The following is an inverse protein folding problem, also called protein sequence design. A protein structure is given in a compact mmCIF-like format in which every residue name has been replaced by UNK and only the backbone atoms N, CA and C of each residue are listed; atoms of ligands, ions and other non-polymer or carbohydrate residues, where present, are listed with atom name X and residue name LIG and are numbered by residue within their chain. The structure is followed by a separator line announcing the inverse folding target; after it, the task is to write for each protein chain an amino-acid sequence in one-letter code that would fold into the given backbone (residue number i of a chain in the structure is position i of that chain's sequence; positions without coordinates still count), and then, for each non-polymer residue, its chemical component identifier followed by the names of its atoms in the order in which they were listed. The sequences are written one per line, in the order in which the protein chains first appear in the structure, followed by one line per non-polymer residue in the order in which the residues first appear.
data_IF_047024001983
#
_entry.id   IF_047024001983
#
_cell.length_a   1.000
_cell.length_b   1.000
_cell.length_c   1.000
_cell.angle_alpha   90.00
_cell.angle_beta   90.00
_cell.angle_gamma   90.00
#
_symmetry.space_group_name_H-M   'P 1'
#
loop_
_entity.id
_entity.type
_entity.pdbx_description
1 polymer ?
#
# COMPACT_ATOMS: atom_id res chain seq x y z
N UNK A 1 16.42 -10.63 -2.19
CA UNK A 1 16.15 -11.26 -0.71
C UNK A 1 16.45 -12.74 -0.31
N UNK A 2 16.54 -13.49 -1.46
CA UNK A 2 16.51 -14.70 -1.34
C UNK A 2 17.78 -15.70 -0.46
N UNK A 3 18.94 -14.38 -0.31
CA UNK A 3 20.19 -14.57 0.31
C UNK A 3 20.71 -14.26 1.47
N UNK A 4 19.35 -14.27 2.31
CA UNK A 4 19.56 -13.83 3.84
C UNK A 4 18.66 -14.01 4.87
N UNK A 5 18.69 -14.27 5.92
CA UNK A 5 18.37 -15.04 6.94
C UNK A 5 17.55 -13.73 7.40
N UNK A 6 18.46 -12.86 7.94
CA UNK A 6 17.79 -11.57 8.67
C UNK A 6 18.39 -10.40 7.54
N UNK A 7 17.91 -9.21 7.83
CA UNK A 7 17.57 -8.02 7.27
C UNK A 7 18.03 -7.18 8.05
N UNK A 8 19.33 -5.98 7.86
CA UNK A 8 19.06 -5.17 8.49
C UNK A 8 19.12 -3.78 7.86
N UNK A 9 18.42 -2.83 7.95
CA UNK A 9 17.65 -1.59 7.24
C UNK A 9 18.37 -0.72 8.57
N UNK A 10 19.63 0.01 7.50
CA UNK A 10 20.18 1.31 8.04
C UNK A 10 19.87 2.67 7.85
N UNK A 11 20.30 3.48 8.53
CA UNK A 11 19.60 5.14 8.10
C UNK A 11 20.17 6.28 8.77
N UNK A 12 21.61 6.82 8.46
CA UNK A 12 22.27 8.01 8.88
C UNK A 12 23.11 7.26 10.34
N UNK A 13 23.62 5.61 9.88
CA UNK A 13 24.22 5.34 11.02
C UNK A 13 22.88 4.70 12.29
N UNK A 14 21.95 5.05 12.34
CA UNK A 14 20.79 3.56 12.84
C UNK A 14 20.04 2.87 12.20
N UNK A 15 19.96 1.92 12.88
CA UNK A 15 19.50 0.81 12.87
C UNK A 15 17.43 1.37 12.30
N UNK A 16 16.67 0.82 11.38
CA UNK A 16 15.97 1.72 11.31
C UNK A 16 14.79 0.67 11.51
N UNK A 17 15.29 -0.90 11.05
CA UNK A 17 14.28 -2.11 10.66
C UNK A 17 15.36 -3.46 11.13
N UNK A 18 15.13 -4.59 11.15
CA UNK A 18 15.66 -5.70 11.43
C UNK A 18 14.37 -6.85 11.17
N UNK A 19 14.49 -8.13 10.32
CA UNK A 19 14.15 -8.77 10.82
C UNK A 19 14.20 -10.10 9.53
N UNK A 20 13.36 -10.77 9.34
CA UNK A 20 13.31 -11.68 8.23
C UNK A 20 12.71 -10.98 6.75
N UNK A 21 13.10 -11.18 5.77
CA UNK A 21 13.03 -10.38 3.79
C UNK A 21 11.52 -9.98 3.79
N UNK A 22 10.82 -11.23 4.49
CA UNK A 22 9.38 -11.18 4.32
C UNK A 22 8.87 -10.35 5.66
N UNK A 23 9.48 -10.40 6.42
CA UNK A 23 8.84 -9.29 7.80
C UNK A 23 8.99 -8.04 7.36
N UNK A 24 10.62 -7.81 6.83
CA UNK A 24 10.75 -5.90 6.75
C UNK A 24 9.53 -6.09 5.11
N UNK A 25 9.60 -6.74 4.26
CA UNK A 25 9.02 -6.37 3.20
C UNK A 25 7.45 -6.13 3.49
N UNK A 26 6.58 -7.26 4.00
CA UNK A 26 5.38 -6.88 4.33
C UNK A 26 5.06 -6.27 5.67
N UNK A 27 6.03 -5.56 6.55
CA UNK A 27 5.57 -5.50 8.04
C UNK A 27 6.53 -4.46 7.81
N UNK A 28 6.93 -3.38 7.46
CA UNK A 28 8.31 -2.19 7.64
C UNK A 28 7.64 -2.14 8.99
N UNK A 29 8.68 -1.31 9.75
CA UNK A 29 8.15 -0.18 10.90
C UNK A 29 8.32 0.89 10.64
N UNK A 30 9.48 1.60 9.82
CA UNK A 30 9.03 2.91 9.21
C UNK A 30 8.90 2.79 7.77
N UNK A 31 8.72 4.46 7.44
CA UNK A 31 8.34 4.49 6.06
C UNK A 31 10.01 4.60 5.19
N UNK A 32 10.68 5.09 6.35
CA UNK A 32 12.06 4.71 5.54
C UNK A 32 12.52 3.40 4.99
N UNK A 33 12.20 2.08 5.29
CA UNK A 33 12.37 0.52 5.60
C UNK A 33 11.00 0.63 4.30
N UNK A 34 9.92 1.07 4.40
CA UNK A 34 9.08 0.84 3.31
C UNK A 34 9.01 0.88 2.13
N UNK A 35 9.84 2.20 1.71
CA UNK A 35 10.42 3.03 0.56
C UNK A 35 11.92 2.49 0.07
N UNK A 36 12.23 2.32 1.09
CA UNK A 36 13.95 1.23 0.90
C UNK A 36 13.91 0.24 0.04
N UNK A 37 12.64 -0.69 0.78
CA UNK A 37 12.48 -2.12 0.44
C UNK A 37 11.92 -2.34 -1.04
N UNK A 38 11.45 -1.17 -1.73
CA UNK A 38 10.98 -1.43 -3.23
C UNK A 38 9.39 -0.60 -3.06
N UNK A 39 9.10 -0.70 -3.77
CA UNK A 39 7.72 0.38 -4.42
C UNK A 39 6.93 0.28 -3.62
N UNK A 40 6.71 1.62 -2.87
CA UNK A 40 5.21 1.41 -2.18
C UNK A 40 4.51 3.16 -2.39
N UNK A 41 3.03 2.41 -2.26
CA UNK A 41 1.80 3.54 -2.34
C UNK A 41 1.89 4.64 -1.10
N UNK A 42 2.01 5.36 -0.99
CA UNK A 42 2.09 5.85 0.94
C UNK A 42 0.96 6.73 0.94
N UNK A 43 -0.12 6.66 1.69
CA UNK A 43 -1.42 7.08 1.98
C UNK A 43 -1.55 7.87 2.96
N UNK A 44 -1.82 8.72 3.01
CA UNK A 44 -2.13 10.12 4.12
C UNK A 44 -3.79 9.56 4.64
N UNK A 45 -3.34 9.19 6.20
CA UNK A 45 -4.56 8.52 6.49
C UNK A 45 -4.91 9.43 7.96
N UNK A 46 -6.64 9.89 8.35
CA UNK A 46 -6.74 9.61 9.61
C UNK A 46 -7.26 8.67 10.33
N UNK A 47 -6.77 8.05 11.68
CA UNK A 47 -7.55 6.94 12.27
C UNK A 47 -8.63 7.26 12.97
N UNK A 48 -9.60 6.75 12.57
CA UNK A 48 -11.25 6.59 13.19
C UNK A 48 -10.91 5.95 14.45
N UNK A 49 -12.36 5.08 14.33
CA UNK A 49 -12.83 4.67 15.69
C UNK A 49 -12.16 3.24 15.21
N UNK A 50 -11.89 2.00 16.28
CA UNK A 50 -11.20 1.04 16.37
C UNK A 50 -11.92 0.24 17.73
N UNK A 51 -12.79 -1.01 17.27
CA UNK A 51 -13.62 -1.63 17.35
C UNK A 51 -12.94 -3.22 16.86
N UNK A 52 -13.49 -4.28 17.62
CA UNK A 52 -13.93 -5.56 17.43
C UNK A 52 -12.15 -6.22 16.87
N UNK A 53 -11.59 -5.34 16.89
CA UNK A 53 -10.01 -5.67 15.80
C UNK A 53 -9.67 -5.01 14.99
N UNK A 54 -10.60 -4.09 14.51
CA UNK A 54 -10.50 -3.89 13.49
C UNK A 54 -10.45 -2.14 13.32
N UNK A 55 -9.58 -1.71 12.38
CA UNK A 55 -9.47 -0.01 12.73
C UNK A 55 -9.87 0.60 11.11
N UNK A 56 -10.45 1.91 11.62
CA UNK A 56 -10.64 2.66 10.42
C UNK A 56 -9.99 3.60 10.28
N UNK A 57 -9.50 3.96 8.85
CA UNK A 57 -8.72 4.71 8.67
C UNK A 57 -9.41 5.37 7.24
N UNK A 58 -9.59 7.26 7.82
CA UNK A 58 -10.11 7.86 6.57
C UNK A 58 -8.91 8.20 5.67
N UNK A 59 -9.19 8.15 4.51
CA UNK A 59 -8.25 8.56 3.18
C UNK A 59 -8.54 9.52 2.51
N UNK A 60 -7.62 9.75 1.66
CA UNK A 60 -8.14 10.33 -0.04
C UNK A 60 -9.09 9.70 -0.64
N UNK A 61 -9.17 7.98 -0.64
CA UNK A 61 -9.50 7.19 -1.35
C UNK A 61 -10.82 6.50 -0.75
N UNK A 62 -10.93 6.99 0.12
CA UNK A 62 -12.46 7.12 0.97
C UNK A 62 -12.04 5.87 2.32
N UNK A 63 -12.69 5.59 3.10
CA UNK A 63 -12.30 4.88 4.39
C UNK A 63 -12.08 3.24 4.21
N UNK A 64 -10.71 3.15 4.64
CA UNK A 64 -10.57 1.60 4.51
C UNK A 64 -10.59 1.35 5.92
N UNK A 65 -10.75 -0.18 5.54
CA UNK A 65 -11.30 -0.96 7.14
C UNK A 65 -9.76 -1.72 7.50
N UNK A 66 -8.92 -1.73 8.03
CA UNK A 66 -7.79 -2.26 8.73
C UNK A 66 -7.86 -3.66 9.58
N UNK A 67 -7.07 -4.60 9.24
CA UNK A 67 -7.42 -5.30 10.37
C UNK A 67 -6.02 -5.09 11.49
N UNK A 68 -6.44 -5.77 12.69
CA UNK A 68 -5.49 -5.07 13.49
C UNK A 68 -4.13 -5.21 14.06
N UNK A 69 -3.59 -5.71 12.95
CA UNK A 69 -2.09 -5.95 12.87
C UNK A 69 -1.77 -4.62 12.12
N UNK A 70 -2.53 -3.78 12.04
CA UNK A 70 -1.79 -1.94 11.94
C UNK A 70 -1.80 -1.60 13.25
N UNK A 71 -1.13 -2.15 14.31
CA UNK A 71 -1.02 -1.99 15.49
C UNK A 71 -0.54 -0.70 16.03
N UNK A 72 0.67 -0.45 14.87
CA UNK A 72 1.42 1.01 15.12
C UNK A 72 0.55 2.31 15.66
N UNK A 73 -0.78 2.20 15.22
CA UNK A 73 -1.62 3.68 15.60
C UNK A 73 -3.04 3.56 15.67
N UNK A 74 -3.12 3.26 17.39
CA UNK A 74 -4.78 2.83 17.31
C UNK A 74 -5.27 4.04 18.11
N UNK A 75 -4.80 5.22 17.87
CA UNK A 75 -5.45 6.53 19.13
C UNK A 75 -6.26 7.25 17.48
N UNK A 76 -7.57 7.11 18.23
CA UNK A 76 -8.56 7.99 17.21
C UNK A 76 -7.94 9.46 17.19
N UNK A 77 -8.21 9.72 15.94
CA UNK A 77 -7.61 11.16 15.61
C UNK A 77 -6.14 11.31 14.90
N UNK A 78 -5.09 9.91 15.45
CA UNK A 78 -3.74 10.07 14.56
C UNK A 78 -3.54 9.98 13.25
N UNK A 79 -2.69 11.01 12.56
CA UNK A 79 -1.91 11.12 11.92
C UNK A 79 -1.25 9.87 11.50
N UNK A 80 -1.26 9.16 10.00
CA UNK A 80 -0.59 7.86 9.69
C UNK A 80 -0.51 8.03 8.24
N UNK A 81 0.78 7.33 7.54
CA UNK A 81 0.80 6.87 6.71
C UNK A 81 0.43 5.39 6.46
N UNK A 82 -0.28 5.26 5.41
CA UNK A 82 -1.06 3.96 5.06
C UNK A 82 0.59 3.09 3.54
N UNK A 83 1.21 2.09 4.28
CA UNK A 83 2.11 2.12 3.12
C UNK A 83 1.32 0.64 2.73
N UNK A 84 1.34 0.49 1.16
CA UNK A 84 0.44 -0.45 0.63
C UNK A 84 1.30 -0.60 -0.58
N UNK A 85 1.68 -1.69 -0.95
CA UNK A 85 2.73 -2.21 -2.06
C UNK A 85 1.69 -2.42 -3.02
N UNK A 86 2.46 -2.22 -4.76
CA UNK A 86 1.93 -1.76 -5.60
C UNK A 86 1.08 -3.67 -6.03
N UNK A 87 1.82 -4.57 -5.55
CA UNK A 87 0.86 -5.76 -5.45
C UNK A 87 -0.31 -6.28 -5.07
N UNK A 88 -0.67 -5.23 -3.99
CA UNK A 88 -1.64 -5.10 -3.10
C UNK A 88 -3.45 -4.61 -3.35
N UNK A 89 -2.64 -3.85 -4.85
CA UNK A 89 -4.00 -2.98 -5.75
C UNK A 89 -4.45 -4.02 -7.14
N UNK A 90 -5.50 -4.10 -7.01
CA UNK A 90 -5.87 -5.27 -8.15
C UNK A 90 -6.91 -4.10 -8.54
N UNK A 91 -7.23 -5.10 -9.85
CA UNK A 91 -9.04 -4.40 -10.66
C UNK A 91 -9.93 -5.26 -9.44
N UNK A 92 -11.05 -4.45 -9.81
CA UNK A 92 -12.05 -4.94 -8.57
C UNK A 92 -12.49 -6.43 -9.26
N UNK A 93 -13.07 -7.38 -8.41
CA UNK A 93 -13.71 -8.21 -8.47
C UNK A 93 -11.99 -9.50 -8.83
N UNK A 94 -10.83 -8.99 -8.83
CA UNK A 94 -9.81 -9.67 -9.29
C UNK A 94 -9.50 -10.81 -8.32
N UNK A 95 -9.82 -10.09 -6.99
CA UNK A 95 -9.30 -10.35 -5.61
C UNK A 95 -10.36 -10.55 -4.38
N UNK A 96 -10.52 -12.08 -4.02
CA UNK A 96 -11.56 -11.97 -2.87
C UNK A 96 -11.12 -11.36 -1.64
N UNK A 97 -11.95 -10.81 -1.26
CA UNK A 97 -11.64 -9.77 0.01
C UNK A 97 -10.95 -8.61 -0.08
N UNK A 98 -10.88 -8.10 -1.32
CA UNK A 98 -10.65 -6.69 -1.60
C UNK A 98 -11.18 -5.55 -1.53
N UNK A 99 -11.55 -4.16 -1.33
CA UNK A 99 -12.26 -3.59 -0.54
C UNK A 99 -12.18 -2.22 -2.24
N UNK A 100 -13.34 -2.21 -2.74
CA UNK A 100 -13.51 -0.97 -4.18
C UNK A 100 -12.92 0.47 -3.71
N UNK A 101 -11.93 0.81 -4.39
CA UNK A 101 -11.43 1.85 -4.05
C UNK A 101 -11.87 2.74 -5.18
N UNK A 102 -12.29 2.67 -6.23
CA UNK A 102 -13.30 3.63 -7.06
C UNK A 102 -12.51 3.36 -8.56
N UNK A 103 -12.94 4.57 -9.15
CA UNK A 103 -12.10 4.36 -10.88
C UNK A 103 -11.14 5.29 -10.58
N UNK A 104 -10.02 4.70 -11.57
CA UNK A 104 -8.91 5.23 -11.61
C UNK A 104 -8.62 4.96 -13.54
N UNK A 105 -7.93 6.35 -13.82
CA UNK A 105 -7.30 6.76 -15.14
C UNK A 105 -6.10 5.68 -14.79
N UNK A 106 -5.69 5.01 -15.90
CA UNK A 106 -4.28 4.97 -16.32
C UNK A 106 -3.42 5.46 -17.34
N UNK A 107 -2.35 6.25 -16.40
CA UNK A 107 -1.40 7.30 -17.17
C UNK A 107 -0.45 6.59 -17.70
N UNK A 108 0.21 5.43 -17.19
CA UNK A 108 0.94 4.75 -18.32
C UNK A 108 1.16 3.19 -17.99
N UNK A 109 1.72 2.54 -18.56
CA UNK A 109 1.82 0.97 -18.07
C UNK A 109 2.98 0.32 -19.31
N UNK A 110 3.78 -0.42 -18.12
CA UNK A 110 5.20 -0.86 -18.65
C UNK A 110 4.85 -2.47 -18.16
N UNK A 111 5.50 -3.25 -19.26
CA UNK A 111 5.61 -4.64 -19.27
C UNK A 111 6.92 -5.62 -18.11
N UNK A 112 6.65 -5.81 -17.30
CA UNK A 112 8.13 -6.75 -16.54
C UNK A 112 8.34 -8.04 -16.46
N UNK A 113 7.52 -8.53 -17.69
CA UNK A 113 7.82 -10.01 -17.53
C UNK A 113 6.39 -10.78 -17.19
N UNK A 114 6.29 -10.72 -15.79
CA UNK A 114 5.53 -10.91 -14.82
C UNK A 114 4.59 -10.49 -14.46
N UNK A 115 4.59 -9.19 -14.38
CA UNK A 115 3.34 -8.31 -14.20
C UNK A 115 3.13 -6.89 -14.98
N UNK A 116 2.06 -6.44 -15.11
CA UNK A 116 1.90 -4.99 -15.77
C UNK A 116 2.14 -3.99 -15.02
N UNK A 117 3.61 -3.30 -14.64
CA UNK A 117 3.31 -2.00 -14.00
C UNK A 117 2.73 -0.64 -14.61
N UNK A 118 1.70 -0.59 -13.81
CA UNK A 118 0.25 0.64 -13.90
C UNK A 118 0.67 2.04 -13.40
N UNK A 119 0.89 3.37 -13.72
CA UNK A 119 0.45 4.14 -12.98
C UNK A 119 -0.82 4.25 -13.21
N UNK A 120 -2.07 5.15 -12.49
CA UNK A 120 -2.77 5.22 -12.17
C UNK A 120 -3.42 6.32 -11.19
N UNK A 121 -4.16 7.29 -11.55
CA UNK A 121 -4.64 8.17 -11.16
C UNK A 121 -6.17 7.92 -10.57
N UNK A 122 -6.36 7.74 -9.03
CA UNK A 122 -7.60 7.78 -9.18
C UNK A 122 -8.58 8.96 -9.21
N UNK A 123 -9.72 9.00 -9.57
CA UNK A 123 -10.89 10.17 -9.86
C UNK A 123 -11.32 10.55 -8.51
N UNK A 124 -11.22 9.96 -7.80
CA UNK A 124 -11.61 10.35 -6.31
C UNK A 124 -10.04 11.28 -5.59
N UNK A 125 -9.11 11.51 -5.79
CA UNK A 125 -8.02 11.99 -5.61
C UNK A 125 -7.28 12.62 -6.71
N UNK A 126 -7.48 13.45 -7.60
CA UNK A 126 -6.85 13.21 -8.84
C UNK A 126 -5.40 14.02 -8.83
N UNK A 127 -5.30 14.34 -7.48
CA UNK A 127 -3.59 14.82 -7.65
C UNK A 127 -2.72 13.56 -7.14
N UNK A 128 -3.46 12.38 -6.53
CA UNK A 128 -2.62 11.20 -6.11
C UNK A 128 -2.32 10.25 -7.29
N UNK A 129 -1.21 9.78 -7.45
CA UNK A 129 -0.89 8.66 -8.13
C UNK A 129 -0.30 7.27 -7.39
N UNK A 130 -1.17 6.09 -8.10
CA UNK A 130 -0.84 5.18 -7.58
C UNK A 130 0.42 4.07 -8.55
N UNK A 131 0.80 3.26 -8.00
CA UNK A 131 1.21 2.38 -8.63
C UNK A 131 0.49 1.10 -8.46
N UNK A 132 0.43 -0.04 -9.13
CA UNK A 132 -0.18 -0.92 -9.35
C UNK A 132 0.75 -2.33 -9.79
N UNK A 133 0.61 -3.39 -9.38
CA UNK A 133 1.00 -4.35 -10.26
C UNK A 133 0.12 -5.19 -10.89
N UNK A 134 -0.24 -5.35 -12.00
CA UNK A 134 -1.14 -5.98 -12.65
C UNK A 134 -1.20 -7.13 -13.16
N UNK A 135 -1.83 -8.49 -12.74
CA UNK A 135 -1.38 -9.76 -13.53
C UNK A 135 -1.19 -9.38 -14.83
N UNK A 136 0.13 -10.26 -15.74
CA UNK A 136 0.50 -10.29 -17.09
C UNK A 136 -0.29 -10.33 -18.31
N UNK A 137 -1.94 -10.98 -17.58
CA UNK A 137 -3.34 -11.40 -18.62
C UNK A 137 -3.72 -9.89 -18.69
N UNK A 138 -3.48 -8.69 -17.80
CA UNK A 138 -3.88 -7.44 -17.86
C UNK A 138 -3.61 -6.87 -19.22
N UNK A 139 -5.39 -6.38 -20.07
CA UNK A 139 -5.36 -5.66 -21.59
C UNK A 139 -4.96 -4.28 -21.78
N UNK A 140 -5.47 -3.46 -20.03
CA UNK A 140 -5.70 -2.16 -20.67
C UNK A 140 -4.41 -1.34 -21.16
N UNK A 141 -4.82 -0.28 -21.55
CA UNK A 141 -3.97 0.62 -21.82
C UNK A 141 -3.74 2.31 -21.39
N UNK A 142 -2.49 2.77 -21.66
CA UNK A 142 -2.68 4.38 -21.00
C UNK A 142 -4.44 5.34 -21.64
N UNK A 143 -4.57 5.74 -20.66
CA UNK A 143 -5.87 6.20 -21.38
C UNK A 143 -7.35 5.76 -20.75
N UNK A 144 -7.54 4.54 -20.54
CA UNK A 144 -8.01 3.54 -20.28
C UNK A 144 -8.44 3.81 -18.60
N UNK A 145 -9.97 3.69 -18.58
CA UNK A 145 -10.77 3.79 -16.92
C UNK A 145 -10.98 2.45 -16.43
N UNK A 146 -10.35 1.69 -14.84
CA UNK A 146 -10.50 1.08 -14.27
C UNK A 146 -11.09 1.18 -12.88
N UNK A 147 -11.81 0.21 -12.79
CA UNK A 147 -11.74 -0.04 -11.36
C UNK A 147 -11.17 -0.30 -10.41
N UNK A 148 -10.89 0.34 -9.28
CA UNK A 148 -9.50 -0.54 -8.37
C UNK A 148 -10.29 -0.65 -7.40
N UNK A 149 -9.35 -1.73 -7.03
CA UNK A 149 -9.59 -2.61 -5.33
C UNK A 149 -8.06 -2.99 -4.27
N UNK A 150 -8.16 -2.29 -3.50
CA UNK A 150 -7.67 -2.49 -2.72
C UNK A 150 -7.33 -4.05 -1.68
N UNK A 151 -6.34 -5.02 -1.46
CA UNK A 151 -6.14 -6.04 -0.25
C UNK A 151 -6.07 -4.82 1.19
N UNK A 152 -6.68 -5.05 1.93
CA UNK A 152 -6.42 -4.67 2.95
C UNK A 152 -5.63 -4.97 4.04
N UNK A 153 -5.17 -6.44 3.52
CA UNK A 153 -4.38 -7.68 4.50
C UNK A 153 -3.08 -7.06 4.08
N UNK A 154 -2.97 -6.69 3.05
CA UNK A 154 -1.77 -5.63 3.09
C UNK A 154 -0.93 -4.20 3.02
N UNK A 155 -2.06 -3.87 4.13
CA UNK A 155 -2.02 -1.91 4.28
C UNK A 155 -1.03 -2.25 5.91
N UNK A 156 -0.21 -1.85 5.56
CA UNK A 156 0.41 -1.31 6.71
C UNK A 156 0.11 -0.01 7.41
N UNK A 157 -0.13 0.56 8.85
CA UNK A 157 -0.46 2.09 8.87
C UNK A 157 0.99 2.48 9.98
N UNK A 158 1.69 3.16 9.81
CA UNK A 158 2.83 3.97 9.86
C UNK A 158 2.87 4.99 10.61
N UNK A 159 3.61 5.38 11.99
CA UNK A 159 3.52 7.14 12.05
C UNK A 159 4.39 8.21 10.54
N UNK A 160 3.20 9.11 10.65
CA UNK A 160 3.25 10.16 10.08
C UNK A 160 5.20 10.46 11.08
N UNK A 161 6.31 11.03 9.97
CA UNK A 161 7.59 11.40 11.31
C UNK A 161 7.25 12.78 11.57
N UNK A 162 7.65 13.19 12.58
CA UNK A 162 7.34 14.25 13.49
C UNK A 162 8.08 15.83 13.03
#
# INVERSE_FOLDING_TARGET
MAIADLIVVMNKGRIEDRGAPEEIYLRPKSLFSASFMGEVNLLSATIGAASGGLVIAETPLGTIVLAEAARACRTAGARVRLAVRPEHLSIEGAVSGAVAIGAAEILDIAFFGTHHRCRLRPAMAPNLTLIAHLPQAFAGRAGDTVALALDPRGVVALPEPA
#
